data_IF_962061271968
#
_entry.id   IF_962061271968
#
_cell.length_a   1.000
_cell.length_b   1.000
_cell.length_c   1.000
_cell.angle_alpha   90.00
_cell.angle_beta   90.00
_cell.angle_gamma   90.00
#
_symmetry.space_group_name_H-M   'P 1'
#
loop_
_entity.id
_entity.type
_entity.pdbx_description
1 polymer ?
#
# COMPACT_ATOMS: atom_id res chain seq x y z
N UNK A 1 -16.44 0.26 -7.32
CA UNK A 1 -17.62 -0.50 -6.83
C UNK A 1 -17.65 0.39 -5.28
N UNK A 2 -18.75 0.42 -4.92
CA UNK A 2 -19.11 1.41 -3.32
C UNK A 2 -18.12 0.28 -2.66
N UNK A 3 -17.93 0.73 -0.65
CA UNK A 3 -17.16 0.26 0.14
C UNK A 3 -18.12 -0.83 1.02
N UNK A 4 -18.96 -0.33 1.19
CA UNK A 4 -20.37 -0.87 1.98
C UNK A 4 -20.64 -2.00 1.54
N UNK A 5 -21.08 -2.80 2.87
CA UNK A 5 -21.45 -4.52 2.64
C UNK A 5 -23.02 -4.76 2.19
N UNK A 6 -23.84 -3.72 2.32
CA UNK A 6 -25.10 -3.80 1.65
C UNK A 6 -24.89 -3.45 -0.02
N UNK A 7 -24.18 -2.59 0.02
CA UNK A 7 -24.14 -2.79 -1.92
C UNK A 7 -23.57 -4.00 -2.31
N UNK A 8 -22.14 -4.12 -1.84
CA UNK A 8 -21.40 -5.30 -1.97
C UNK A 8 -22.09 -6.54 -2.45
N UNK A 9 -23.09 -6.90 -1.28
CA UNK A 9 -23.81 -7.78 -1.04
C UNK A 9 -24.83 -8.35 -2.59
N UNK A 10 -25.30 -6.82 -3.22
CA UNK A 10 -26.08 -7.10 -4.56
C UNK A 10 -25.71 -7.99 -5.81
N UNK A 11 -23.76 -7.74 -5.42
CA UNK A 11 -22.85 -8.90 -6.41
C UNK A 11 -22.93 -10.08 -5.92
N UNK A 12 -23.92 -11.17 -6.70
CA UNK A 12 -23.92 -12.38 -6.67
C UNK A 12 -23.52 -12.83 -7.61
N UNK A 13 -22.82 -14.30 -7.29
CA UNK A 13 -22.27 -14.99 -8.59
C UNK A 13 -24.16 -16.26 -8.68
N UNK A 14 -24.29 -16.75 -10.34
CA UNK A 14 -25.26 -17.07 -10.25
C UNK A 14 -25.46 -18.45 -10.02
N UNK A 15 -26.18 -19.30 -9.99
CA UNK A 15 -26.78 -20.65 -9.09
C UNK A 15 -25.67 -21.65 -9.58
N UNK A 16 -24.76 -21.79 -9.28
CA UNK A 16 -23.47 -23.32 -9.52
C UNK A 16 -22.25 -22.66 -10.12
N UNK A 17 -22.42 -21.06 -10.07
CA UNK A 17 -20.94 -20.80 -10.32
C UNK A 17 -20.57 -19.63 -9.14
N UNK A 18 -19.21 -19.39 -8.81
CA UNK A 18 -18.31 -18.52 -7.94
C UNK A 18 -18.41 -17.63 -8.17
N UNK A 19 -17.83 -16.36 -7.41
CA UNK A 19 -17.66 -15.51 -7.63
C UNK A 19 -15.66 -15.37 -7.32
N UNK A 20 -15.20 -14.96 -8.52
CA UNK A 20 -13.60 -13.92 -7.62
C UNK A 20 -13.21 -13.14 -8.15
N UNK A 21 -12.61 -12.68 -6.82
CA UNK A 21 -12.03 -11.43 -6.92
C UNK A 21 -10.41 -11.49 -6.39
N UNK A 22 -9.71 -11.00 -7.72
CA UNK A 22 -8.18 -10.57 -7.32
C UNK A 22 -7.66 -9.41 -7.70
N UNK A 23 -6.70 -9.26 -7.01
CA UNK A 23 -6.00 -8.21 -7.08
C UNK A 23 -4.44 -8.16 -6.52
N UNK A 24 -3.91 -7.28 -7.63
CA UNK A 24 -2.76 -7.52 -7.43
C UNK A 24 -1.83 -6.24 -6.20
N UNK A 25 -0.93 -6.93 -5.36
CA UNK A 25 -0.70 -6.91 -3.79
C UNK A 25 0.33 -5.46 -4.49
N UNK A 26 0.16 -4.27 -4.08
CA UNK A 26 0.99 -3.29 -4.11
C UNK A 26 1.15 -2.79 -5.66
N UNK A 27 0.80 -3.39 -6.48
CA UNK A 27 1.38 -3.85 -7.96
C UNK A 27 1.79 -2.11 -8.30
N UNK A 28 1.36 -1.33 -8.11
CA UNK A 28 1.92 0.23 -8.59
C UNK A 28 3.28 0.58 -8.04
N UNK A 29 3.21 -0.13 -6.32
CA UNK A 29 4.62 0.29 -5.96
C UNK A 29 5.62 -0.56 -6.34
N UNK A 30 5.37 -1.50 -6.60
CA UNK A 30 6.54 -2.84 -7.10
C UNK A 30 7.06 -2.67 -8.14
N UNK A 31 6.19 -1.65 -9.41
CA UNK A 31 6.35 -1.27 -10.80
C UNK A 31 7.39 -0.10 -10.60
N UNK A 32 7.32 1.17 -9.46
CA UNK A 32 7.98 1.97 -9.10
C UNK A 32 9.30 1.24 -8.76
N UNK A 33 9.08 0.72 -7.79
CA UNK A 33 10.51 0.30 -7.46
C UNK A 33 11.48 -0.48 -8.48
N UNK A 34 11.05 -1.18 -9.15
CA UNK A 34 11.77 -1.64 -10.27
C UNK A 34 12.30 -0.65 -11.35
N UNK A 35 11.70 0.03 -11.56
CA UNK A 35 12.33 1.42 -12.58
C UNK A 35 12.79 2.46 -11.95
N UNK A 36 12.71 2.54 -10.65
CA UNK A 36 13.60 3.80 -9.83
C UNK A 36 14.79 2.63 -9.14
N UNK A 37 14.91 1.83 -9.22
CA UNK A 37 16.07 1.30 -8.40
C UNK A 37 16.21 1.28 -7.24
N UNK A 38 15.53 1.55 -6.33
CA UNK A 38 15.68 2.28 -5.23
C UNK A 38 15.84 0.92 -4.22
N UNK A 39 16.54 0.88 -3.71
CA UNK A 39 17.21 -0.21 -2.44
C UNK A 39 16.22 -0.47 -1.38
N UNK A 40 15.46 0.62 -0.95
CA UNK A 40 14.88 0.49 0.23
C UNK A 40 13.28 -0.26 0.02
N UNK A 41 12.45 0.35 -1.28
CA UNK A 41 11.72 -0.11 -1.95
C UNK A 41 11.70 -1.62 -2.26
N UNK A 42 13.13 -2.05 -2.84
CA UNK A 42 13.51 -3.62 -3.22
C UNK A 42 13.84 -4.18 -2.12
N UNK A 43 14.02 -4.30 -0.84
CA UNK A 43 14.53 -4.52 -0.02
C UNK A 43 12.89 -5.28 0.52
N UNK A 44 12.09 -3.96 1.03
CA UNK A 44 10.90 -4.45 1.48
C UNK A 44 9.95 -5.13 0.90
N UNK A 45 10.23 -5.33 -0.73
CA UNK A 45 9.49 -6.57 -1.06
C UNK A 45 9.65 -7.87 -1.24
N UNK A 46 11.16 -7.89 -1.39
CA UNK A 46 12.06 -9.15 -1.23
C UNK A 46 12.35 -9.78 -0.07
N UNK A 47 12.60 -9.14 1.39
CA UNK A 47 12.90 -9.41 2.64
C UNK A 47 11.92 -8.97 3.30
N UNK A 48 10.98 -8.43 3.42
CA UNK A 48 10.25 -7.43 4.16
C UNK A 48 8.94 -8.36 3.93
N UNK A 49 7.36 -7.52 4.45
CA UNK A 49 6.03 -8.15 4.33
C UNK A 49 5.58 -7.28 3.41
N UNK A 50 6.57 -6.46 2.66
CA UNK A 50 5.58 -5.55 1.40
C UNK A 50 5.00 -4.57 1.84
N UNK A 51 4.73 -4.17 2.86
CA UNK A 51 4.02 -2.96 3.16
C UNK A 51 4.76 -1.95 3.15
N UNK A 52 4.79 -1.25 1.87
CA UNK A 52 5.37 -0.09 1.38
C UNK A 52 4.48 1.27 2.30
N UNK A 53 3.29 0.97 2.40
CA UNK A 53 2.60 2.09 3.22
C UNK A 53 3.05 2.43 4.48
N UNK A 54 3.51 1.65 5.04
CA UNK A 54 4.22 1.61 6.33
C UNK A 54 5.83 2.22 6.10
N UNK A 55 6.40 1.31 5.35
CA UNK A 55 7.46 2.13 5.16
C UNK A 55 7.61 3.73 4.18
N UNK A 56 6.75 4.21 3.63
CA UNK A 56 6.26 5.67 3.33
C UNK A 56 6.09 6.51 4.74
N UNK A 57 5.67 6.23 5.78
CA UNK A 57 4.80 6.50 6.83
C UNK A 57 6.56 6.75 7.88
N UNK A 58 6.70 5.49 7.77
CA UNK A 58 8.58 6.27 8.08
C UNK A 58 9.53 7.02 8.12
N UNK A 59 9.43 7.20 6.95
CA UNK A 59 9.92 8.05 6.08
C UNK A 59 9.25 9.33 6.12
N UNK A 60 8.24 9.44 6.48
CA UNK A 60 7.82 11.09 6.01
C UNK A 60 7.58 11.33 8.23
N UNK A 61 7.36 10.53 8.64
CA UNK A 61 7.23 11.05 10.28
C UNK A 61 8.04 10.34 11.41
N UNK A 62 9.32 10.54 10.63
CA UNK A 62 10.88 9.53 11.65
C UNK A 62 10.48 10.02 12.78
N UNK A 63 10.44 11.00 13.76
CA UNK A 63 10.04 11.49 15.15
C UNK A 63 8.92 10.75 15.49
N UNK A 64 8.15 10.87 15.17
CA UNK A 64 6.68 10.08 15.73
C UNK A 64 6.57 8.69 15.93
N UNK A 65 7.35 7.88 14.69
CA UNK A 65 7.71 6.58 14.69
C UNK A 65 8.85 6.15 15.13
N UNK A 66 9.44 6.97 15.72
CA UNK A 66 11.06 6.36 16.61
C UNK A 66 10.50 5.97 17.32
N UNK A 67 11.43 4.43 17.16
CA UNK A 67 11.27 3.14 18.22
C UNK A 67 10.65 2.35 17.25
N UNK A 68 9.84 2.58 15.95
CA UNK A 68 8.54 1.52 15.89
C UNK A 68 9.25 0.39 14.61
N UNK A 69 9.70 -0.05 14.03
CA UNK A 69 10.01 -1.36 13.25
C UNK A 69 8.50 -0.82 11.91
N UNK A 70 9.02 -0.65 10.99
CA UNK A 70 8.63 -0.68 10.21
C UNK A 70 7.07 -1.90 9.76
N UNK A 71 7.69 -3.53 10.23
CA UNK A 71 6.63 -4.12 10.05
C UNK A 71 5.46 -3.95 11.23
N UNK A 72 5.90 -2.75 12.33
CA UNK A 72 5.27 -3.16 13.73
C UNK A 72 4.05 -1.82 13.27
N UNK A 73 3.81 -1.07 12.29
CA UNK A 73 3.49 0.25 12.22
C UNK A 73 2.02 0.48 11.93
N UNK A 74 1.88 -1.02 11.00
CA UNK A 74 0.37 -0.99 10.95
C UNK A 74 -0.40 -1.63 11.85
N UNK A 75 -0.02 -2.57 13.02
CA UNK A 75 -0.43 -2.39 14.55
C UNK A 75 -0.33 -1.80 15.50
N UNK A 76 0.74 -0.35 15.69
CA UNK A 76 0.63 0.59 16.93
C UNK A 76 0.46 1.66 16.44
N UNK A 77 0.26 1.84 14.91
CA UNK A 77 0.05 3.42 14.28
C UNK A 77 -0.39 3.61 12.90
N UNK A 78 -1.27 2.80 13.04
CA UNK A 78 -2.34 2.63 12.01
C UNK A 78 -2.73 3.97 11.28
N UNK A 79 -2.85 4.91 12.18
CA UNK A 79 -3.35 6.33 11.10
C UNK A 79 -2.42 6.98 10.68
N UNK A 80 -0.79 6.65 11.31
CA UNK A 80 0.05 7.32 10.46
C UNK A 80 0.62 6.42 8.97
N UNK A 81 0.50 5.26 8.88
CA UNK A 81 -0.37 4.35 8.06
C UNK A 81 -0.67 4.60 6.78
N UNK A 82 -1.95 4.96 7.27
CA UNK A 82 -2.79 5.86 6.36
C UNK A 82 -2.54 7.11 5.86
N UNK A 83 -1.87 8.14 6.63
CA UNK A 83 -0.99 8.97 5.94
C UNK A 83 -0.07 9.05 4.90
N UNK A 84 0.84 7.75 5.53
CA UNK A 84 2.14 7.18 4.69
C UNK A 84 1.46 6.91 2.77
N UNK A 85 0.33 6.23 3.47
CA UNK A 85 -0.32 6.09 1.75
C UNK A 85 -0.52 6.94 1.04
N UNK A 86 -1.23 7.76 1.60
CA UNK A 86 -1.35 9.04 1.08
C UNK A 86 -0.06 10.60 0.90
N UNK A 87 0.57 9.93 1.13
CA UNK A 87 2.07 10.50 0.71
C UNK A 87 2.87 9.71 -0.44
N UNK A 88 2.31 8.58 -0.34
CA UNK A 88 2.83 7.56 -1.68
C UNK A 88 2.31 7.76 -2.47
N UNK A 89 0.87 7.99 -2.69
CA UNK A 89 0.23 8.25 -3.58
C UNK A 89 -0.06 10.01 -4.21
N UNK A 90 0.21 10.45 -3.04
CA UNK A 90 0.26 12.40 -3.52
C UNK A 90 1.91 12.26 -4.77
N UNK A 91 2.93 11.84 -4.20
CA UNK A 91 4.14 11.48 -5.05
C UNK A 91 4.62 10.58 -6.52
N UNK A 92 3.76 9.90 -6.49
CA UNK A 92 3.93 8.84 -7.28
C UNK A 92 3.50 9.17 -8.34
N UNK A 93 2.08 9.93 -8.83
CA UNK A 93 1.45 10.70 -10.04
C UNK A 93 2.49 11.41 -10.66
N UNK A 94 3.15 12.20 -9.58
CA UNK A 94 3.79 13.76 -9.89
C UNK A 94 4.64 13.38 -10.52
N UNK A 95 5.74 12.70 -9.70
CA UNK A 95 7.35 12.30 -10.92
C UNK A 95 6.69 11.80 -12.16
N UNK A 96 5.64 11.20 -12.13
CA UNK A 96 5.91 11.09 -14.29
C UNK A 96 5.03 13.10 -14.26
N UNK A 97 4.54 13.93 -14.00
CA UNK A 97 4.43 14.96 -14.63
C UNK A 97 5.64 15.64 -14.51
N UNK A 98 6.64 15.55 -14.00
CA UNK A 98 7.81 16.19 -14.27
C UNK A 98 8.69 16.45 -14.99
N UNK A 99 8.46 14.90 -15.95
CA UNK A 99 9.00 14.53 -17.42
C UNK A 99 8.73 15.64 -18.42
#
# INVERSE_FOLDING_TARGET
LPKDAETRACFVAEPGNLWISADYKSQESVIIANVTQDPAMIDIFLNGDGDIHSLAAKMAFPKELEGIEVKDVKAKAHDYRDKGKKVEFGIGPTFSALK
#
